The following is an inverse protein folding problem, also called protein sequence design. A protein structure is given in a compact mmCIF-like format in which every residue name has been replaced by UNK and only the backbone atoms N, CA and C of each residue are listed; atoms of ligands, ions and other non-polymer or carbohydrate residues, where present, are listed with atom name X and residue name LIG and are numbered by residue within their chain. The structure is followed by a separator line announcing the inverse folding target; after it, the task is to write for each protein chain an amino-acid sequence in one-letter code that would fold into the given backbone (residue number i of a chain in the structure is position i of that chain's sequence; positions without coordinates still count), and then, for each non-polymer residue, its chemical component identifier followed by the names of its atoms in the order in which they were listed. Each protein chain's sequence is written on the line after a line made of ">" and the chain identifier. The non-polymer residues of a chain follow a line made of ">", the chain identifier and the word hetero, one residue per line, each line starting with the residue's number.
data_IF_079564906619
#
_entry.id   IF_079564906619
#
_cell.length_a   1.000
_cell.length_b   1.000
_cell.length_c   1.000
_cell.angle_alpha   90.00
_cell.angle_beta   90.00
_cell.angle_gamma   90.00
#
_symmetry.space_group_name_H-M   'P 1'
#
loop_
_entity.id
_entity.type
_entity.pdbx_description
1 polymer ?
#
# COMPACT_ATOMS: atom_id res chain seq x y z
N UNK A 1 -24.29 53.16 43.95
CA UNK A 1 -23.35 51.99 44.55
C UNK A 1 -24.21 50.84 43.90
N UNK A 2 -23.21 49.93 43.39
CA UNK A 2 -23.31 48.98 42.14
C UNK A 2 -24.24 47.96 42.55
N UNK A 3 -25.14 47.59 41.38
CA UNK A 3 -25.85 46.38 41.22
C UNK A 3 -24.84 45.26 40.21
N UNK A 4 -24.20 44.51 41.00
CA UNK A 4 -23.23 43.64 40.61
C UNK A 4 -23.77 42.29 39.68
N UNK A 5 -23.19 42.29 38.27
CA UNK A 5 -23.77 41.64 37.18
C UNK A 5 -22.61 40.43 37.28
N UNK A 6 -23.15 38.92 37.46
CA UNK A 6 -22.65 37.85 37.38
C UNK A 6 -23.16 37.54 36.36
N UNK A 7 -21.95 37.19 35.59
CA UNK A 7 -21.59 36.52 34.02
C UNK A 7 -21.35 34.97 34.52
N UNK A 8 -22.57 33.86 34.06
CA UNK A 8 -22.39 32.81 33.75
C UNK A 8 -21.86 32.17 32.80
N UNK A 9 -20.03 32.29 32.33
CA UNK A 9 -19.47 31.75 30.95
C UNK A 9 -20.42 30.43 30.87
N UNK A 10 -21.17 29.31 30.41
CA UNK A 10 -21.33 28.10 29.68
C UNK A 10 -20.42 27.69 28.70
N UNK A 11 -19.25 27.73 28.97
CA UNK A 11 -18.53 26.63 28.08
C UNK A 11 -19.20 24.94 27.77
N UNK A 12 -19.48 25.34 26.43
CA UNK A 12 -19.54 24.14 25.80
C UNK A 12 -18.76 23.31 24.93
N UNK A 13 -17.64 22.05 25.46
CA UNK A 13 -17.18 21.84 24.89
C UNK A 13 -17.57 20.98 24.43
N UNK A 14 -17.77 21.17 22.63
CA UNK A 14 -18.13 20.61 21.66
C UNK A 14 -17.01 19.43 21.39
N UNK A 15 -17.29 18.13 21.82
CA UNK A 15 -16.32 16.79 21.96
C UNK A 15 -17.06 16.50 20.07
N UNK A 16 -16.02 17.27 19.38
CA UNK A 16 -15.84 16.54 17.75
C UNK A 16 -15.66 15.17 17.77
N UNK A 17 -16.46 13.93 16.95
CA UNK A 17 -16.19 13.14 17.21
C UNK A 17 -14.77 12.89 16.06
N UNK A 18 -13.97 11.89 17.16
CA UNK A 18 -12.59 11.64 16.26
C UNK A 18 -13.00 11.29 14.49
N UNK A 19 -12.41 12.30 13.55
CA UNK A 19 -12.47 12.27 12.71
C UNK A 19 -11.74 11.19 12.36
N UNK A 20 -12.07 9.82 12.39
CA UNK A 20 -11.30 8.67 11.97
C UNK A 20 -11.22 9.09 10.53
N UNK A 21 -10.38 8.87 9.47
CA UNK A 21 -9.56 9.27 8.63
C UNK A 21 -10.57 8.71 7.80
N UNK A 22 -11.62 9.17 7.11
CA UNK A 22 -12.61 8.39 5.97
C UNK A 22 -11.88 8.32 4.99
N UNK A 23 -11.60 6.85 4.58
CA UNK A 23 -10.86 6.26 3.11
C UNK A 23 -9.35 5.73 3.60
N UNK A 24 -8.87 5.58 4.54
CA UNK A 24 -8.01 5.13 4.80
C UNK A 24 -7.54 3.60 4.57
N UNK A 25 -8.85 2.86 4.87
CA UNK A 25 -8.98 1.76 4.93
C UNK A 25 -9.09 1.07 3.81
N UNK A 26 -9.69 2.10 3.00
CA UNK A 26 -10.04 1.96 1.35
C UNK A 26 -8.73 2.14 0.53
N UNK A 27 -8.26 3.62 0.99
CA UNK A 27 -6.61 3.74 0.03
C UNK A 27 -5.83 2.26 0.51
N UNK A 28 -5.68 1.86 1.46
CA UNK A 28 -5.15 0.42 2.11
C UNK A 28 -5.70 -0.76 1.33
N UNK A 29 -6.63 -0.67 0.85
CA UNK A 29 -7.22 -1.54 0.18
C UNK A 29 -6.95 -1.90 -1.11
N UNK A 30 -6.86 -0.78 -1.75
CA UNK A 30 -6.40 -0.25 -3.23
C UNK A 30 -5.06 -0.74 -3.28
N UNK A 31 -4.13 -0.24 -2.40
CA UNK A 31 -2.69 -0.66 -1.97
C UNK A 31 -2.88 -1.76 -2.05
N UNK A 32 -2.82 -3.07 -1.11
CA UNK A 32 -2.86 -4.46 -1.05
C UNK A 32 -3.62 -4.66 -2.11
N UNK A 33 -4.46 -4.76 -2.97
CA UNK A 33 -5.06 -4.77 -4.27
C UNK A 33 -3.83 -5.08 -5.16
N UNK A 34 -3.54 -3.96 -5.48
CA UNK A 34 -2.33 -3.55 -6.31
C UNK A 34 -0.98 -4.72 -6.24
N UNK A 35 -0.45 -4.41 -5.08
CA UNK A 35 0.61 -5.17 -4.41
C UNK A 35 0.36 -6.96 -4.74
N UNK A 36 -0.95 -7.52 -4.19
CA UNK A 36 -1.16 -8.82 -4.48
C UNK A 36 -1.44 -9.22 -6.23
N UNK A 37 -2.29 -7.78 -6.59
CA UNK A 37 -1.50 -8.51 -8.27
C UNK A 37 -0.63 -8.53 -8.91
N UNK A 38 0.72 -7.82 -8.86
CA UNK A 38 2.07 -7.64 -8.79
C UNK A 38 2.45 -8.89 -8.15
N UNK A 39 2.58 -10.09 -7.15
CA UNK A 39 2.70 -11.32 -6.38
C UNK A 39 2.24 -12.51 -7.09
N UNK A 40 0.90 -11.72 -7.80
CA UNK A 40 0.40 -13.25 -8.25
C UNK A 40 1.04 -12.98 -9.53
N UNK A 41 1.15 -12.14 -10.42
CA UNK A 41 1.87 -12.05 -11.57
C UNK A 41 3.41 -12.60 -11.69
N UNK A 42 3.65 -12.41 -10.47
CA UNK A 42 5.67 -13.40 -10.75
C UNK A 42 5.18 -14.79 -9.97
N UNK A 43 4.28 -15.48 -9.30
CA UNK A 43 3.78 -16.62 -8.88
C UNK A 43 3.80 -17.17 -10.34
N UNK A 44 2.59 -16.72 -11.42
CA UNK A 44 2.40 -17.12 -12.34
C UNK A 44 3.49 -17.43 -13.30
N UNK A 45 4.38 -16.74 -13.24
CA UNK A 45 5.56 -16.78 -13.87
C UNK A 45 6.69 -17.67 -14.27
N UNK A 46 6.15 -18.64 -15.38
CA UNK A 46 7.16 -20.09 -14.92
C UNK A 46 8.58 -19.56 -15.16
N UNK A 47 9.43 -18.64 -15.30
CA UNK A 47 11.13 -18.26 -14.92
C UNK A 47 10.84 -17.77 -13.35
N UNK A 48 9.68 -17.60 -12.40
CA UNK A 48 10.40 -17.67 -11.10
C UNK A 48 10.49 -18.80 -10.10
N UNK A 49 11.62 -18.87 -9.82
CA UNK A 49 12.33 -19.65 -8.99
C UNK A 49 11.51 -20.71 -7.97
N UNK A 50 11.38 -22.27 -7.75
CA UNK A 50 10.88 -22.82 -6.84
C UNK A 50 10.59 -21.98 -5.04
N UNK A 51 11.86 -21.51 -4.65
CA UNK A 51 12.13 -20.92 -2.92
C UNK A 51 10.91 -19.85 -2.94
N UNK A 52 11.10 -18.84 -4.34
CA UNK A 52 10.20 -17.81 -4.61
C UNK A 52 9.01 -17.59 -4.46
N UNK A 53 8.27 -18.79 -5.32
CA UNK A 53 6.95 -19.29 -5.60
C UNK A 53 6.61 -19.40 -3.93
N UNK A 54 7.16 -20.13 -3.22
CA UNK A 54 7.27 -21.01 -1.74
C UNK A 54 6.87 -19.26 -0.97
N UNK A 55 7.39 -18.53 -1.21
CA UNK A 55 7.50 -17.24 -0.29
C UNK A 55 6.23 -16.35 -0.90
N UNK A 56 6.19 -16.44 -2.03
CA UNK A 56 5.19 -15.30 -2.92
C UNK A 56 3.80 -16.26 -2.30
N UNK A 57 3.81 -17.61 -2.31
CA UNK A 57 2.45 -18.20 -1.84
C UNK A 57 2.05 -17.64 -0.45
N UNK A 58 2.93 -17.90 0.55
CA UNK A 58 2.61 -17.54 1.65
C UNK A 58 2.19 -16.22 1.94
N UNK A 59 2.79 -14.86 1.25
CA UNK A 59 2.53 -13.68 1.21
C UNK A 59 1.40 -13.53 0.71
N UNK A 60 0.66 -13.91 -0.15
CA UNK A 60 -0.57 -13.85 -0.56
C UNK A 60 -1.54 -14.37 0.02
N UNK A 61 -1.12 -15.50 0.48
CA UNK A 61 -2.25 -16.14 1.90
C UNK A 61 -2.53 -15.24 3.16
N UNK A 62 -1.63 -14.41 3.09
CA UNK A 62 -1.61 -13.60 4.73
C UNK A 62 -1.85 -12.33 4.38
N UNK A 63 -1.78 -11.58 2.96
CA UNK A 63 -2.47 -10.70 2.18
C UNK A 63 -3.89 -11.16 2.08
N UNK A 64 -4.43 -11.68 1.42
CA UNK A 64 -5.93 -12.19 1.47
C UNK A 64 -6.55 -12.40 3.21
N UNK A 65 -5.95 -12.78 3.90
CA UNK A 65 -6.38 -12.41 5.41
C UNK A 65 -6.89 -10.74 5.81
N UNK A 66 -5.81 -9.69 5.87
CA UNK A 66 -5.52 -8.52 5.75
C UNK A 66 -6.61 -7.89 4.64
N UNK A 67 -6.81 -8.69 3.23
CA UNK A 67 -7.76 -7.36 2.29
C UNK A 67 -9.09 -8.02 2.86
N UNK A 68 -9.61 -9.15 3.71
CA UNK A 68 -11.03 -9.12 4.25
C UNK A 68 -11.28 -8.41 5.18
N UNK A 69 -10.36 -7.74 6.09
CA UNK A 69 -10.46 -6.71 6.60
C UNK A 69 -10.56 -5.49 6.50
N UNK A 70 -9.60 -5.12 5.46
CA UNK A 70 -9.72 -3.91 4.79
C UNK A 70 -10.81 -3.89 4.19
N UNK A 71 -11.59 -4.73 3.20
CA UNK A 71 -12.72 -4.79 2.20
C UNK A 71 -13.87 -4.67 3.63
N UNK A 72 -13.89 -4.95 4.83
CA UNK A 72 -15.12 -4.70 5.82
C UNK A 72 -14.92 -3.31 5.97
N UNK A 73 -14.19 -2.61 6.60
CA UNK A 73 -13.81 -1.32 7.18
C UNK A 73 -13.99 -0.60 5.87
N UNK A 74 -13.98 -0.75 4.85
CA UNK A 74 -13.82 0.20 3.78
C UNK A 74 -15.43 0.04 3.82
N UNK A 75 -16.54 -0.99 3.39
CA UNK A 75 -17.57 -1.08 3.24
C UNK A 75 -18.20 -0.56 4.56
N UNK A 76 -17.89 -0.52 6.03
CA UNK A 76 -18.46 0.14 6.89
C UNK A 76 -18.29 1.71 7.06
N UNK A 77 -17.47 2.36 6.53
CA UNK A 77 -16.73 3.85 6.69
C UNK A 77 -17.37 4.24 5.66
N UNK A 78 -17.58 3.55 4.25
CA UNK A 78 -17.68 4.44 3.21
C UNK A 78 -19.21 4.95 2.95
N UNK A 79 -19.22 5.98 2.72
CA UNK A 79 -20.42 7.12 1.66
C UNK A 79 -20.96 6.19 0.56
N UNK A 80 -20.37 5.08 -0.23
CA UNK A 80 -21.21 4.70 -1.49
C UNK A 80 -20.04 3.21 -1.43
N UNK A 81 -21.22 1.99 -0.76
CA UNK A 81 -20.63 1.11 -0.85
C UNK A 81 -20.46 0.48 -2.02
N UNK A 82 -19.16 -0.16 -2.35
CA UNK A 82 -19.36 -0.96 -3.64
C UNK A 82 -19.57 -1.84 -3.64
N UNK A 83 -20.90 -2.27 -4.16
CA UNK A 83 -21.65 -3.88 -3.88
C UNK A 83 -21.22 -4.91 -3.61
N UNK A 84 -21.37 -5.96 -2.91
CA UNK A 84 -20.47 -7.12 -3.16
C UNK A 84 -18.85 -7.02 -2.77
N UNK A 85 -18.14 -5.93 -2.89
CA UNK A 85 -17.04 -5.96 -2.00
C UNK A 85 -16.33 -7.52 -1.47
N UNK A 86 -17.09 -7.72 -0.82
CA UNK A 86 -16.84 -8.82 0.57
C UNK A 86 -16.90 -9.86 0.15
N UNK A 87 -18.12 -10.47 -0.85
CA UNK A 87 -18.07 -11.66 -1.46
C UNK A 87 -16.91 -12.02 -2.38
N UNK A 88 -16.67 -10.86 -3.18
CA UNK A 88 -15.46 -10.89 -4.11
C UNK A 88 -14.27 -11.06 -3.54
N UNK A 89 -13.61 -10.43 -2.41
CA UNK A 89 -12.44 -11.05 -1.85
C UNK A 89 -12.75 -12.43 -1.02
N UNK A 90 -14.01 -12.66 -0.69
CA UNK A 90 -13.92 -14.01 -0.37
C UNK A 90 -13.77 -15.02 -1.28
N UNK A 91 -14.31 -14.59 -2.57
CA UNK A 91 -14.31 -15.45 -3.81
C UNK A 91 -12.53 -15.66 -4.13
N UNK A 92 -11.48 -14.46 -3.76
CA UNK A 92 -10.57 -14.77 -4.03
C UNK A 92 -9.71 -15.72 -2.91
N UNK A 93 -10.17 -15.77 -1.65
CA UNK A 93 -9.34 -16.61 -1.15
C UNK A 93 -9.88 -18.02 -1.70
N UNK A 94 -11.48 -18.12 -1.67
CA UNK A 94 -11.72 -19.68 -2.15
C UNK A 94 -10.84 -20.11 -3.43
N UNK A 95 -10.47 -19.18 -4.31
CA UNK A 95 -9.89 -19.19 -5.75
C UNK A 95 -8.33 -19.70 -5.55
N UNK A 96 -7.56 -19.36 -4.56
CA UNK A 96 -6.32 -19.06 -3.76
C UNK A 96 -6.28 -20.27 -3.38
N UNK A 97 -7.39 -20.99 -1.45
CA UNK A 97 -7.27 -21.88 -1.28
C UNK A 97 -7.30 -23.54 -2.40
N UNK A 98 -8.21 -23.26 -3.49
CA UNK A 98 -8.21 -24.57 -3.99
C UNK A 98 -7.55 -24.17 -5.25
N UNK A 99 -6.27 -23.93 -4.94
CA UNK A 99 -5.13 -23.66 -6.24
C UNK A 99 -5.17 -23.10 -7.50
N UNK A 100 -6.71 -22.50 -7.70
CA UNK A 100 -7.12 -22.35 -9.40
C UNK A 100 -6.47 -21.01 -9.22
N UNK A 101 -5.08 -20.66 -9.89
CA UNK A 101 -4.30 -19.32 -9.55
C UNK A 101 -4.41 -18.73 -10.93
N UNK A 102 -5.09 -19.43 -12.08
CA UNK A 102 -5.50 -18.72 -12.90
C UNK A 102 -6.53 -17.36 -12.66
N UNK A 103 -7.94 -18.64 -12.35
CA UNK A 103 -9.21 -17.51 -11.95
C UNK A 103 -9.05 -16.79 -11.48
N UNK A 104 -8.04 -16.96 -9.81
CA UNK A 104 -7.85 -15.79 -9.29
C UNK A 104 -6.85 -14.89 -9.73
N UNK A 105 -5.81 -15.54 -10.28
CA UNK A 105 -5.38 -13.57 -11.37
C UNK A 105 -6.75 -13.02 -12.02
N UNK A 106 -7.32 -13.49 -12.78
CA UNK A 106 -8.43 -12.78 -13.29
C UNK A 106 -8.86 -12.08 -12.94
N UNK A 107 -9.63 -13.09 -11.60
CA UNK A 107 -11.07 -12.01 -10.48
C UNK A 107 -9.96 -11.25 -10.17
N UNK A 108 -9.21 -11.11 -9.49
CA UNK A 108 -7.73 -10.13 -8.59
C UNK A 108 -7.40 -8.92 -10.01
N UNK A 109 -7.26 -9.57 -11.32
CA UNK A 109 -7.39 -8.04 -11.92
C UNK A 109 -8.90 -7.24 -12.45
N UNK A 110 -9.63 -8.15 -12.62
CA UNK A 110 -11.25 -7.90 -12.45
C UNK A 110 -11.63 -6.39 -11.31
N UNK A 111 -10.94 -6.93 -10.15
CA UNK A 111 -11.19 -6.00 -8.71
C UNK A 111 -10.29 -5.02 -8.64
N UNK A 112 -8.97 -5.03 -9.45
CA UNK A 112 -8.09 -3.99 -9.66
C UNK A 112 -8.62 -2.97 -10.39
N UNK A 113 -9.18 -3.37 -11.29
CA UNK A 113 -9.67 -2.12 -12.30
C UNK A 113 -10.83 -1.69 -11.83
N UNK A 114 -11.33 -2.28 -10.53
CA UNK A 114 -12.67 -1.81 -10.18
C UNK A 114 -12.69 -0.65 -8.50
N UNK A 115 -11.33 -0.99 -8.29
CA UNK A 115 -10.70 -0.43 -7.68
C UNK A 115 -9.04 0.15 -7.83
N UNK A 116 -8.97 0.90 -8.75
CA UNK A 116 -7.92 1.70 -8.97
C UNK A 116 -6.53 2.31 -7.85
N UNK A 117 -5.50 1.98 -7.70
CA UNK A 117 -5.30 2.51 -6.94
C UNK A 117 -5.03 4.46 -7.10
N UNK A 118 -5.04 5.05 -6.41
CA UNK A 118 -5.23 6.35 -6.24
C UNK A 118 -3.58 6.83 -6.65
N UNK A 119 -3.28 7.34 -7.83
CA UNK A 119 -1.87 7.73 -8.25
C UNK A 119 -1.80 9.25 -8.45
N UNK A 120 -2.91 10.04 -7.54
CA UNK A 120 -2.66 11.39 -7.92
C UNK A 120 -1.35 11.95 -6.72
N UNK A 121 -0.56 12.83 -7.08
CA UNK A 121 0.36 12.46 -6.42
C UNK A 121 1.85 11.67 -6.49
N UNK A 122 1.82 10.50 -7.61
CA UNK A 122 2.41 9.92 -7.74
C UNK A 122 2.53 10.04 -9.46
N UNK A 123 1.86 10.26 -9.98
CA UNK A 123 2.07 10.62 -11.87
C UNK A 123 1.53 11.73 -12.14
N UNK A 124 1.66 12.73 -13.31
CA UNK A 124 3.05 12.41 -13.32
C UNK A 124 3.95 13.32 -12.36
N UNK A 125 5.43 12.76 -11.93
CA UNK A 125 6.11 13.14 -10.56
C UNK A 125 6.95 14.01 -11.15
N UNK A 126 7.00 15.15 -10.63
CA UNK A 126 8.38 15.88 -10.44
C UNK A 126 9.44 15.59 -9.80
N UNK A 127 10.16 15.49 -10.36
CA UNK A 127 11.88 15.24 -9.97
C UNK A 127 12.44 16.18 -9.43
N UNK A 128 11.94 17.22 -8.37
CA UNK A 128 12.59 18.60 -7.80
C UNK A 128 13.66 18.34 -7.37
N UNK A 129 14.60 19.11 -6.93
CA UNK A 129 15.95 19.47 -6.22
C UNK A 129 15.89 18.27 -4.82
N UNK A 130 15.15 19.26 -4.30
CA UNK A 130 14.41 19.02 -2.94
C UNK A 130 13.85 17.49 -2.70
N UNK A 131 12.98 16.97 -4.13
CA UNK A 131 12.24 15.40 -3.80
C UNK A 131 13.84 14.51 -3.96
N UNK A 132 14.63 14.86 -4.76
CA UNK A 132 15.80 14.05 -4.82
C UNK A 132 16.80 14.20 -3.50
N UNK A 133 17.03 14.95 -3.30
CA UNK A 133 17.67 15.21 -1.55
C UNK A 133 17.26 13.94 -0.69
N UNK A 134 15.90 14.67 -0.15
CA UNK A 134 14.74 14.14 0.42
C UNK A 134 15.01 12.39 0.26
N UNK A 135 14.34 11.58 -1.28
CA UNK A 135 14.27 10.26 -1.47
C UNK A 135 16.17 9.75 -1.44
N UNK A 136 16.61 10.31 -1.78
CA UNK A 136 18.21 9.74 -1.01
C UNK A 136 18.50 10.07 0.27
N UNK A 137 18.19 10.58 0.86
CA UNK A 137 18.57 10.74 2.16
C UNK A 137 17.76 9.46 3.06
N UNK A 138 16.36 8.91 2.70
CA UNK A 138 15.53 8.30 3.00
C UNK A 138 16.35 6.87 2.75
N UNK A 139 16.94 6.73 1.15
CA UNK A 139 17.18 5.44 0.77
C UNK A 139 18.45 5.38 1.78
N UNK A 140 19.27 5.81 1.75
CA UNK A 140 20.60 5.91 2.37
C UNK A 140 20.92 5.45 3.90
N UNK A 141 19.42 6.36 4.91
CA UNK A 141 19.08 6.21 5.94
C UNK A 141 18.80 4.98 6.51
N UNK A 142 17.84 4.10 5.72
CA UNK A 142 16.48 3.44 6.06
C UNK A 142 16.66 2.49 5.41
N UNK A 143 16.70 2.46 3.73
CA UNK A 143 16.40 1.50 3.16
C UNK A 143 17.55 0.59 2.11
N UNK A 144 18.67 1.13 2.29
CA UNK A 144 19.55 0.66 1.70
C UNK A 144 20.28 -0.40 2.10
N UNK A 145 20.37 -1.00 3.50
CA UNK A 145 21.03 -1.82 4.12
C UNK A 145 20.01 -3.17 3.83
N UNK A 146 18.61 -3.30 3.43
CA UNK A 146 18.58 -4.63 3.05
C UNK A 146 18.35 -4.88 1.62
N UNK A 147 18.28 -3.73 0.69
CA UNK A 147 18.29 -3.63 -0.44
C UNK A 147 18.96 -3.77 -1.56
N UNK A 148 20.50 -3.35 -1.20
CA UNK A 148 21.38 -2.94 -2.23
C UNK A 148 22.18 -4.44 -2.19
N UNK A 149 22.05 -5.27 -0.77
CA UNK A 149 22.38 -6.73 -1.31
C UNK A 149 22.07 -7.64 -0.88
N UNK A 150 20.21 -7.87 -1.34
CA UNK A 150 19.29 -8.72 -0.78
C UNK A 150 20.30 -10.07 -0.79
N UNK A 151 19.95 -10.99 0.57
CA UNK A 151 19.83 -12.38 0.92
C UNK A 151 18.53 -13.06 0.09
N UNK A 152 19.24 -13.47 -1.44
CA UNK A 152 18.72 -14.32 -2.02
C UNK A 152 18.29 -15.83 -1.67
N UNK A 153 19.26 -16.46 -0.88
CA UNK A 153 18.52 -17.78 -0.56
C UNK A 153 17.10 -17.42 0.21
N UNK A 154 16.64 -16.30 0.63
CA UNK A 154 15.33 -16.42 1.61
C UNK A 154 14.13 -16.28 0.50
N UNK A 155 12.98 -16.69 0.94
CA UNK A 155 12.00 -17.04 -0.20
C UNK A 155 11.14 -15.99 -0.68
N UNK A 156 11.65 -14.97 0.43
CA UNK A 156 10.87 -13.07 -0.24
C UNK A 156 12.56 -12.20 0.22
N UNK A 157 13.19 -12.48 -0.76
CA UNK A 157 14.54 -11.55 -0.36
C UNK A 157 13.66 -9.71 -0.84
N UNK A 158 14.68 -8.64 -0.01
CA UNK A 158 14.16 -7.43 -0.47
C UNK A 158 14.95 -6.95 -2.02
N UNK A 159 13.91 -7.04 -2.64
CA UNK A 159 14.94 -6.51 -4.37
C UNK A 159 15.18 -5.39 -4.31
N UNK A 160 16.26 -5.31 -5.17
CA UNK A 160 16.85 -3.92 -5.28
C UNK A 160 15.93 -2.84 -5.39
N UNK A 161 15.76 -1.85 -5.03
CA UNK A 161 14.54 -0.75 -5.51
C UNK A 161 14.99 0.59 -6.59
N UNK A 162 16.21 0.34 -7.38
CA UNK A 162 16.22 1.15 -8.13
C UNK A 162 15.75 -0.40 -9.67
N UNK A 163 16.05 -1.41 -9.00
CA UNK A 163 15.67 -2.79 -10.31
C UNK A 163 14.22 -2.59 -10.29
N UNK A 164 13.64 -2.78 -9.43
CA UNK A 164 11.96 -2.09 -8.99
C UNK A 164 11.70 -1.04 -9.95
N UNK A 165 11.92 0.41 -9.93
CA UNK A 165 11.47 1.05 -10.55
C UNK A 165 11.72 0.73 -11.76
N UNK A 166 12.82 -0.10 -12.46
CA UNK A 166 13.12 0.12 -13.80
C UNK A 166 12.26 -0.74 -14.43
N UNK A 167 11.49 -1.77 -13.60
CA UNK A 167 11.41 -3.13 -14.72
C UNK A 167 9.86 -3.45 -14.54
N UNK A 168 8.90 -2.82 -12.89
CA UNK A 168 7.80 -2.56 -12.77
C UNK A 168 6.80 -1.72 -13.20
N UNK A 169 5.58 -1.93 -13.04
CA UNK A 169 4.85 -0.92 -13.55
C UNK A 169 4.47 -0.21 -12.63
N UNK A 170 4.38 1.24 -12.85
CA UNK A 170 4.87 2.44 -11.90
C UNK A 170 3.48 2.35 -10.63
N UNK A 171 2.30 1.76 -11.10
CA UNK A 171 1.08 1.98 -10.14
C UNK A 171 1.73 0.29 -8.92
N UNK A 172 2.22 -0.43 -9.34
CA UNK A 172 2.95 -1.68 -8.85
C UNK A 172 3.73 -1.05 -7.30
N UNK A 173 4.88 -0.39 -8.38
CA UNK A 173 6.16 -0.11 -7.63
C UNK A 173 5.24 0.90 -6.67
N UNK A 174 4.62 1.83 -6.72
CA UNK A 174 3.64 2.93 -5.59
C UNK A 174 3.19 1.98 -4.72
N UNK A 175 2.16 1.44 -5.15
CA UNK A 175 1.70 0.55 -4.27
C UNK A 175 2.87 -0.09 -3.19
N UNK A 176 3.91 -0.88 -3.44
CA UNK A 176 5.10 -1.52 -2.96
C UNK A 176 5.34 -0.78 -2.00
N UNK A 177 5.63 0.68 -2.47
CA UNK A 177 6.34 1.77 -1.39
C UNK A 177 5.44 2.25 -0.40
N UNK A 178 3.86 2.51 -0.92
CA UNK A 178 2.91 2.81 -0.03
C UNK A 178 2.42 1.62 0.65
N UNK A 179 2.58 0.61 0.68
CA UNK A 179 2.35 -0.68 1.39
C UNK A 179 3.54 -1.33 2.50
N UNK A 180 4.89 -1.23 1.69
CA UNK A 180 5.60 -2.29 1.78
C UNK A 180 6.56 -1.78 2.87
N UNK A 181 6.15 -1.36 4.19
CA UNK A 181 7.12 -0.77 5.07
C UNK A 181 6.33 -0.31 6.76
N UNK A 182 6.07 -1.67 6.78
CA UNK A 182 5.29 -2.38 7.93
C UNK A 182 6.11 -1.21 8.84
N UNK A 183 5.35 -0.26 9.56
CA UNK A 183 5.98 0.16 11.17
C UNK A 183 6.05 -1.08 12.22
N UNK A 184 6.82 -0.37 13.29
CA UNK A 184 7.13 -1.58 14.43
C UNK A 184 5.64 -1.63 15.00
N UNK A 185 5.84 -2.36 15.75
CA UNK A 185 4.73 -3.11 16.92
C UNK A 185 3.97 -2.09 17.72
N UNK A 186 4.06 -0.96 17.71
CA UNK A 186 3.99 0.18 18.10
C UNK A 186 2.90 1.17 17.35
N UNK A 187 3.13 1.03 15.87
CA UNK A 187 2.89 2.04 14.81
C UNK A 187 1.70 1.45 13.63
N UNK A 188 1.64 0.26 14.09
CA UNK A 188 0.35 -0.77 13.16
C UNK A 188 0.76 -0.65 11.78
N UNK A 189 -0.18 -1.10 10.99
CA UNK A 189 0.02 -1.32 9.58
C UNK A 189 0.32 -0.43 8.83
N UNK A 190 0.36 0.87 9.23
CA UNK A 190 0.58 2.31 9.23
C UNK A 190 2.01 2.60 7.77
N UNK A 191 2.47 3.17 6.86
CA UNK A 191 3.60 3.29 6.60
C UNK A 191 3.94 4.59 7.36
N UNK A 192 5.60 4.55 7.95
CA UNK A 192 6.19 5.59 8.66
C UNK A 192 6.43 6.94 7.87
N UNK A 193 6.08 6.58 6.48
CA UNK A 193 6.60 8.01 5.45
C UNK A 193 5.45 8.42 5.36
N UNK A 194 4.89 10.14 4.95
CA UNK A 194 4.65 10.56 4.52
C UNK A 194 3.73 10.45 3.34
N UNK A 195 3.35 10.67 2.35
CA UNK A 195 3.16 10.49 1.28
C UNK A 195 4.14 11.29 0.13
N UNK A 196 4.30 12.53 0.55
CA UNK A 196 5.68 13.47 -0.12
C UNK A 196 7.02 12.77 -0.02
N UNK A 197 6.90 12.13 0.92
CA UNK A 197 8.16 10.97 1.20
C UNK A 197 8.14 10.26 0.11
N UNK A 198 7.31 9.26 -0.04
CA UNK A 198 7.07 7.98 -1.03
C UNK A 198 7.49 8.82 -1.72
N UNK A 199 6.29 9.91 -2.34
CA UNK A 199 6.75 10.95 -3.92
C UNK A 199 8.17 11.07 -4.17
N UNK A 200 9.26 11.68 -3.34
CA UNK A 200 10.44 11.80 -2.84
C UNK A 200 10.78 10.72 -3.66
N UNK A 201 11.01 9.82 -2.37
CA UNK A 201 11.67 7.78 -2.96
C UNK A 201 11.24 7.71 -4.60
N UNK A 202 10.04 7.64 -4.57
CA UNK A 202 9.76 7.09 -6.20
C UNK A 202 10.43 7.98 -7.07
N UNK A 203 10.48 9.24 -6.88
CA UNK A 203 10.98 10.47 -7.67
C UNK A 203 12.46 9.83 -8.00
N UNK A 204 13.62 9.81 -7.03
CA UNK A 204 14.69 9.27 -6.69
C UNK A 204 14.71 8.02 -7.35
N UNK A 205 14.36 7.17 -7.40
CA UNK A 205 14.54 5.68 -8.10
C UNK A 205 14.49 6.14 -9.18
N UNK A 206 13.31 6.35 -9.87
CA UNK A 206 12.96 7.11 -11.34
C UNK A 206 14.46 7.71 -12.07
N UNK A 207 15.10 8.50 -11.08
CA UNK A 207 15.71 8.86 -11.80
C UNK A 207 17.16 8.39 -12.51
N UNK A 208 17.19 6.92 -11.71
CA UNK A 208 18.17 6.37 -11.83
C UNK A 208 17.93 5.31 -13.58
N UNK A 209 16.65 6.09 -13.99
CA UNK A 209 16.52 5.31 -15.47
C UNK A 209 16.03 7.07 -16.21
N UNK A 210 16.55 7.09 -17.36
CA UNK A 210 16.64 8.42 -18.46
C UNK A 210 15.25 7.97 -19.21
N UNK A 211 13.86 8.28 -18.65
CA UNK A 211 12.72 8.51 -20.05
C UNK A 211 11.82 7.47 -19.60
N UNK A 212 10.77 7.77 -18.57
CA UNK A 212 10.21 7.32 -18.29
C UNK A 212 8.51 8.21 -18.02
#
# INVERSE_FOLDING_TARGET
>A
MSIGRILVALVLLATAPPVWASGEHERRLRVEIAVLHGDTRILIDPATPPLRRQGLRQRIRSSLGTLGMLARYAVQEGQQPQPGLRKQVAGLRVLFATKNIRAFALRLGQLKSSLPLDMSGFSPLTATPARLRTGRSIYQSLCIGCHQNPDRTQPNPAPDLFSMAAIMPRDEFVARMLGGIHGVHLTTLQNPFTDEEIASMTAFFDQAQPGR
#
